data_IF_729382550420
#
_entry.id   IF_729382550420
#
_cell.length_a   1.000
_cell.length_b   1.000
_cell.length_c   1.000
_cell.angle_alpha   90.00
_cell.angle_beta   90.00
_cell.angle_gamma   90.00
#
_symmetry.space_group_name_H-M   'P 1'
#
loop_
_entity.id
_entity.type
_entity.pdbx_description
1 polymer ?
#
# COMPACT_ATOMS: atom_id res chain seq x y z
N UNK A 1 -2.73 -1.81 -1.76
CA UNK A 1 -2.08 -1.92 -1.06
C UNK A 1 -1.41 -3.54 -1.18
N UNK A 2 0.20 -3.75 -0.96
CA UNK A 2 0.73 -5.18 -1.40
C UNK A 2 1.32 -5.58 0.24
N UNK A 3 0.74 -6.75 0.33
CA UNK A 3 1.29 -7.81 1.70
C UNK A 3 2.07 -8.78 0.69
N UNK A 4 1.18 -10.03 0.98
CA UNK A 4 1.35 -11.51 0.41
C UNK A 4 0.79 -11.48 -0.72
N UNK A 5 0.20 -10.32 -1.75
CA UNK A 5 -0.09 -10.27 -2.87
C UNK A 5 -1.22 -10.94 -2.91
N UNK A 6 -2.57 -11.45 -2.13
CA UNK A 6 -3.56 -11.85 -2.83
C UNK A 6 -4.62 -11.07 -3.43
N UNK A 7 -5.06 -10.09 -2.80
CA UNK A 7 -5.12 -8.52 -3.21
C UNK A 7 -5.28 -8.17 -4.87
N UNK A 8 -3.87 -7.60 -4.60
CA UNK A 8 -3.24 -6.80 -5.68
C UNK A 8 -3.61 -8.57 -7.23
N UNK A 9 -2.88 -9.80 -7.20
CA UNK A 9 -3.03 -10.60 -7.53
C UNK A 9 -4.45 -11.01 -8.43
N UNK A 10 -5.41 -10.99 -7.31
CA UNK A 10 -6.78 -11.47 -7.81
C UNK A 10 -7.75 -9.96 -8.59
N UNK A 11 -7.45 -9.01 -8.05
CA UNK A 11 -7.97 -7.55 -8.10
C UNK A 11 -7.15 -7.37 -9.87
N UNK A 12 -6.02 -7.19 -9.78
CA UNK A 12 -5.41 -6.75 -10.54
C UNK A 12 -5.42 -8.03 -12.47
N UNK A 13 -5.24 -9.17 -12.19
CA UNK A 13 -5.83 -10.04 -12.52
C UNK A 13 -7.17 -9.97 -13.28
N UNK A 14 -8.02 -9.96 -12.42
CA UNK A 14 -8.87 -9.82 -13.19
C UNK A 14 -9.33 -8.08 -13.65
N UNK A 15 -8.98 -7.37 -13.48
CA UNK A 15 -8.97 -6.22 -14.38
C UNK A 15 -8.19 -6.14 -15.49
N UNK A 16 -7.23 -6.65 -15.83
CA UNK A 16 -6.63 -6.66 -16.91
C UNK A 16 -6.46 -7.60 -18.00
N UNK A 17 -8.07 -8.64 -17.24
CA UNK A 17 -8.47 -9.67 -18.18
C UNK A 17 -9.71 -8.52 -18.92
N UNK A 18 -10.44 -7.58 -18.58
CA UNK A 18 -11.41 -6.59 -19.08
C UNK A 18 -10.57 -5.46 -19.68
N UNK A 19 -9.81 -4.99 -19.37
CA UNK A 19 -8.96 -3.85 -20.32
C UNK A 19 -7.08 -4.24 -19.92
N UNK A 20 -6.59 -4.49 -20.64
CA UNK A 20 -5.05 -4.57 -20.72
C UNK A 20 -4.24 -3.02 -20.54
N UNK A 21 -4.53 -1.97 -20.67
CA UNK A 21 -4.46 -0.97 -20.47
C UNK A 21 -4.49 -0.61 -18.82
N UNK A 22 -5.16 -0.69 -18.44
CA UNK A 22 -5.35 -0.40 -16.75
C UNK A 22 -3.98 -0.55 -16.15
N UNK A 23 -3.33 0.07 -15.36
CA UNK A 23 -2.50 0.35 -14.72
C UNK A 23 -2.99 0.11 -12.91
N UNK A 24 -1.78 -0.77 -12.83
CA UNK A 24 -1.55 -1.54 -11.22
C UNK A 24 -0.50 -1.24 -10.89
N UNK A 25 -0.94 -0.14 -9.53
CA UNK A 25 0.27 0.36 -9.24
C UNK A 25 0.38 -0.16 -7.63
N UNK A 26 1.00 -0.85 -7.29
CA UNK A 26 1.52 -1.86 -5.80
C UNK A 26 2.29 -0.80 -5.17
N UNK A 27 1.53 -0.66 -3.64
CA UNK A 27 1.55 0.07 -3.07
C UNK A 27 2.43 -0.81 -1.50
N UNK A 28 3.89 -0.41 -0.91
CA UNK A 28 4.32 -0.85 0.30
C UNK A 28 5.23 -0.01 1.04
N UNK A 29 4.70 -0.14 2.11
CA UNK A 29 5.68 0.60 3.45
C UNK A 29 7.17 0.04 2.75
N UNK A 30 8.18 1.30 3.43
CA UNK A 30 9.66 1.22 2.54
C UNK A 30 9.97 0.40 3.74
N UNK A 31 10.23 0.06 5.18
CA UNK A 31 9.90 -0.78 6.37
C UNK A 31 9.58 -2.19 6.06
N UNK A 32 8.63 -2.44 5.20
CA UNK A 32 8.14 -3.76 4.83
C UNK A 32 7.57 -3.91 3.25
N UNK A 33 8.81 -4.01 2.42
CA UNK A 33 8.62 -4.50 1.12
C UNK A 33 9.41 -5.44 0.64
N UNK A 34 8.55 -6.28 1.19
CA UNK A 34 8.97 -7.84 0.55
C UNK A 34 8.54 -8.61 -0.93
N UNK A 35 7.35 -8.22 -1.36
CA UNK A 35 7.22 -8.07 -2.52
C UNK A 35 7.60 -7.75 -3.43
N UNK A 36 8.35 -6.39 -3.49
CA UNK A 36 9.02 -5.54 -3.98
C UNK A 36 9.85 -6.20 -4.59
N UNK A 37 11.13 -6.25 -3.02
CA UNK A 37 12.38 -6.65 -3.58
C UNK A 37 12.28 -8.34 -4.40
N UNK A 38 11.14 -8.93 -3.42
CA UNK A 38 11.51 -10.35 -4.34
C UNK A 38 11.16 -10.39 -5.63
N UNK A 39 10.26 -9.64 -6.27
CA UNK A 39 9.89 -9.31 -7.92
C UNK A 39 10.73 -8.60 -8.55
N UNK A 40 12.12 -7.74 -7.53
CA UNK A 40 13.02 -6.96 -8.25
C UNK A 40 14.41 -8.51 -8.56
N UNK A 41 14.62 -9.34 -7.13
CA UNK A 41 15.38 -10.34 -7.47
C UNK A 41 14.88 -11.69 -8.22
N UNK A 42 13.78 -11.51 -9.31
CA UNK A 42 13.13 -12.52 -9.49
C UNK A 42 12.81 -13.77 -9.09
N UNK A 43 12.57 -13.99 -7.40
CA UNK A 43 12.34 -14.83 -6.28
C UNK A 43 12.09 -14.13 -5.40
N UNK A 44 11.26 -15.36 -4.61
CA UNK A 44 10.35 -15.12 -3.08
C UNK A 44 12.06 -14.65 -2.20
N UNK A 45 12.60 -13.82 -1.51
CA UNK A 45 13.22 -13.11 -0.46
C UNK A 45 12.58 -13.48 0.83
N UNK A 46 13.65 -13.87 1.86
CA UNK A 46 13.69 -13.88 3.33
C UNK A 46 13.73 -12.10 3.36
N UNK A 47 13.31 -11.12 4.28
CA UNK A 47 13.75 -9.84 4.34
C UNK A 47 13.10 -9.39 5.75
N UNK A 48 14.24 -8.96 6.25
CA UNK A 48 13.54 -8.51 8.12
C UNK A 48 12.63 -6.95 7.90
N UNK A 49 11.43 -7.08 7.91
CA UNK A 49 10.41 -6.47 7.93
C UNK A 49 11.19 -5.46 9.14
N UNK A 50 10.82 -3.86 9.06
CA UNK A 50 11.02 -3.21 10.91
C UNK A 50 9.29 -2.72 11.00
N UNK A 51 8.90 -2.27 11.80
CA UNK A 51 7.78 -1.79 12.61
C UNK A 51 7.59 -0.37 11.86
N UNK A 52 6.17 -0.79 10.90
CA UNK A 52 5.28 0.00 10.64
C UNK A 52 4.16 0.34 10.79
N UNK A 53 3.30 1.43 10.54
CA UNK A 53 2.20 1.81 10.02
C UNK A 53 0.71 0.88 9.69
N UNK A 54 1.57 0.39 8.52
CA UNK A 54 0.88 -0.50 7.56
C UNK A 54 1.29 -2.10 7.86
N UNK A 55 1.08 -2.22 9.42
CA UNK A 55 0.97 -3.81 9.97
C UNK A 55 0.23 -4.80 9.68
N UNK A 56 -0.81 -4.42 8.21
CA UNK A 56 -1.86 -5.01 7.58
C UNK A 56 -1.05 -5.76 6.48
N UNK A 57 -0.06 -4.96 5.92
CA UNK A 57 0.82 -5.53 4.93
C UNK A 57 2.35 -5.78 4.86
N UNK A 58 2.46 -5.74 6.44
CA UNK A 58 4.41 -6.29 6.87
C UNK A 58 3.88 -7.99 7.05
N UNK A 59 5.50 -8.29 6.44
CA UNK A 59 5.48 -9.72 6.58
C UNK A 59 5.99 -10.27 5.86
N UNK A 60 6.37 -11.39 5.95
CA UNK A 60 6.83 -12.34 4.87
C UNK A 60 6.31 -12.92 3.29
N UNK A 61 6.06 -13.85 2.69
CA UNK A 61 6.17 -14.63 1.58
C UNK A 61 6.27 -15.45 2.14
N UNK A 62 5.76 -16.89 1.97
CA UNK A 62 5.61 -18.33 1.45
C UNK A 62 6.40 -18.62 0.65
N UNK A 63 7.41 -18.84 0.64
CA UNK A 63 8.33 -19.64 -0.65
C UNK A 63 7.97 -20.48 -1.71
N UNK A 64 6.68 -20.88 -1.76
CA UNK A 64 5.90 -21.70 -2.69
C UNK A 64 4.35 -21.05 -3.13
N UNK A 65 4.27 -19.45 -2.54
CA UNK A 65 3.55 -18.57 -2.62
C UNK A 65 2.97 -18.18 -4.07
N UNK A 66 2.08 -18.97 -4.55
CA UNK A 66 1.21 -18.90 -6.35
C UNK A 66 1.06 -17.09 -6.31
N UNK A 67 0.73 -16.61 -5.35
CA UNK A 67 0.66 -15.27 -5.19
C UNK A 67 2.34 -14.39 -6.13
N UNK A 68 3.00 -14.68 -5.75
CA UNK A 68 4.22 -14.18 -6.24
C UNK A 68 4.48 -13.68 -7.96
N UNK A 69 4.63 -15.06 -8.98
CA UNK A 69 3.86 -14.79 -10.00
C UNK A 69 3.20 -13.96 -10.50
N UNK A 70 1.90 -14.21 -10.11
CA UNK A 70 0.48 -13.17 -10.09
C UNK A 70 0.54 -11.74 -9.89
N UNK A 71 1.69 -11.31 -9.15
CA UNK A 71 1.92 -9.62 -8.95
C UNK A 71 3.04 -9.37 -9.69
N UNK A 72 3.76 -10.63 -10.24
CA UNK A 72 4.89 -9.91 -11.12
C UNK A 72 3.81 -9.74 -12.25
N UNK A 73 3.09 -10.05 -12.84
CA UNK A 73 2.79 -10.00 -14.05
C UNK A 73 1.58 -8.78 -14.08
N UNK A 74 0.79 -8.52 -12.80
CA UNK A 74 -0.18 -7.86 -12.92
C UNK A 74 -0.11 -6.30 -12.46
N UNK A 75 1.34 -6.02 -11.50
CA UNK A 75 1.70 -4.87 -11.58
C UNK A 75 2.71 -4.44 -12.43
N UNK A 76 1.90 -3.14 -12.46
CA UNK A 76 2.47 -2.50 -13.54
C UNK A 76 3.78 -1.30 -13.31
N UNK A 77 3.60 -0.72 -11.81
CA UNK A 77 4.30 -0.27 -10.74
C UNK A 77 4.19 0.06 -9.51
N UNK A 78 5.50 0.47 -8.77
CA UNK A 78 5.33 0.45 -7.16
C UNK A 78 5.66 2.11 -7.07
N UNK A 79 5.00 2.09 -5.49
CA UNK A 79 5.31 2.72 -4.86
C UNK A 79 5.76 2.80 -3.28
N UNK A 80 6.71 3.05 -2.97
CA UNK A 80 7.70 2.66 -1.61
C UNK A 80 6.76 3.66 -0.70
N UNK A 81 6.54 3.63 0.54
CA UNK A 81 5.54 4.82 1.25
C UNK A 81 6.76 5.04 2.48
N UNK A 82 7.14 6.09 3.08
CA UNK A 82 7.75 6.40 4.23
C UNK A 82 6.60 6.12 5.23
N UNK A 83 6.68 5.71 6.54
CA UNK A 83 6.18 6.17 7.42
C UNK A 83 5.63 7.26 8.00
N UNK A 84 6.20 8.65 7.49
CA UNK A 84 5.66 9.65 7.60
C UNK A 84 4.30 9.96 6.64
N UNK A 85 5.13 10.16 5.40
CA UNK A 85 3.78 9.78 4.32
C UNK A 85 2.54 8.61 4.78
N UNK A 86 2.62 7.69 4.79
CA UNK A 86 1.50 6.95 5.82
C UNK A 86 0.93 7.56 7.07
N UNK A 87 1.40 8.40 7.76
CA UNK A 87 1.12 8.83 8.67
C UNK A 87 0.54 10.26 8.05
N UNK A 88 0.32 10.93 7.26
CA UNK A 88 0.01 11.75 6.44
C UNK A 88 -1.30 11.83 6.05
N UNK A 89 -1.28 10.60 4.89
CA UNK A 89 -2.61 10.14 4.44
C UNK A 89 -3.21 9.52 5.77
N UNK A 90 -3.01 9.16 6.81
CA UNK A 90 -4.05 8.61 7.78
C UNK A 90 -4.87 9.99 8.12
N UNK A 91 -4.03 10.98 8.34
CA UNK A 91 -4.80 11.90 9.56
C UNK A 91 -5.50 12.85 7.69
N UNK A 92 -4.83 12.91 6.78
CA UNK A 92 -5.53 13.97 5.88
C UNK A 92 -6.76 13.25 5.37
N UNK A 93 -6.88 11.88 5.59
CA UNK A 93 -8.19 11.17 5.09
C UNK A 93 -9.26 11.13 6.70
N UNK A 94 -8.55 11.49 7.71
CA UNK A 94 -9.83 11.69 8.96
C UNK A 94 -10.18 13.32 8.90
N UNK A 95 -9.31 14.18 8.67
CA UNK A 95 -10.03 15.77 8.72
C UNK A 95 -10.45 15.64 7.25
N UNK A 96 -10.22 15.40 5.44
CA UNK A 96 -11.34 15.96 4.99
C UNK A 96 -12.18 15.14 4.16
N UNK A 97 -12.14 14.03 4.70
CA UNK A 97 -13.29 12.97 4.23
C UNK A 97 -13.83 12.34 5.48
N UNK A 98 -13.71 12.70 6.60
CA UNK A 98 -14.46 12.00 7.65
C UNK A 98 -14.42 10.63 8.11
N UNK A 99 -12.94 9.88 7.38
CA UNK A 99 -13.33 8.74 7.92
C UNK A 99 -11.76 8.06 8.64
N UNK A 100 -12.07 6.91 9.34
CA UNK A 100 -11.18 6.32 9.88
C UNK A 100 -10.44 5.07 8.90
N UNK A 101 -9.37 5.15 8.67
CA UNK A 101 -8.60 4.02 7.78
C UNK A 101 -7.39 3.45 8.20
N UNK A 102 -7.24 2.16 8.50
CA UNK A 102 -5.63 1.64 8.71
C UNK A 102 -4.39 1.96 7.51
N UNK A 103 -3.01 2.28 8.28
CA UNK A 103 -2.55 1.99 8.16
C UNK A 103 -2.24 1.14 6.20
N UNK A 104 -2.66 0.03 5.85
CA UNK A 104 -2.56 -0.52 4.87
C UNK A 104 -3.08 0.09 3.63
N UNK A 105 -4.74 1.00 3.85
CA UNK A 105 -5.31 1.34 3.29
C UNK A 105 -4.71 3.12 2.72
N UNK A 106 -3.94 3.32 3.64
CA UNK A 106 -3.08 5.00 3.47
C UNK A 106 -2.20 4.70 2.91
N UNK A 107 -1.89 3.76 2.14
CA UNK A 107 -0.38 3.65 1.71
C UNK A 107 -1.25 4.09 -0.06
N UNK A 108 -2.27 3.35 -0.22
CA UNK A 108 -2.65 4.53 -1.73
C UNK A 108 -3.13 5.93 -1.73
N UNK A 109 -3.28 6.42 -0.44
CA UNK A 109 -3.60 7.59 -0.32
C UNK A 109 -2.69 8.44 -0.82
N UNK A 110 -1.31 8.11 0.04
CA UNK A 110 0.13 8.48 0.08
C UNK A 110 0.81 8.45 -1.01
N UNK A 111 0.30 7.46 -1.74
CA UNK A 111 0.83 7.30 -3.18
C UNK A 111 0.56 8.59 -4.11
N UNK A 112 -1.10 8.76 -4.26
CA UNK A 112 -1.94 9.49 -4.77
C UNK A 112 -0.79 10.69 -4.39
N UNK A 113 -0.96 11.56 -3.10
CA UNK A 113 -0.73 12.72 -2.37
C UNK A 113 0.85 12.93 -3.13
N UNK A 114 2.25 11.98 -3.07
CA UNK A 114 2.78 11.87 -2.93
C UNK A 114 3.51 12.57 -4.91
N UNK A 115 2.69 11.95 -5.89
CA UNK A 115 2.39 12.62 -7.20
C UNK A 115 1.41 12.80 -7.81
N UNK A 116 0.51 13.66 -7.46
CA UNK A 116 -0.96 13.96 -8.12
C UNK A 116 -0.87 14.14 -9.59
N UNK A 117 0.43 14.99 -9.81
CA UNK A 117 0.60 15.10 -11.28
C UNK A 117 0.71 14.36 -12.18
N UNK A 118 0.98 13.11 -11.99
CA UNK A 118 1.28 11.75 -12.40
C UNK A 118 -0.18 11.37 -12.93
N UNK A 119 -1.01 11.55 -11.87
CA UNK A 119 -2.64 11.12 -12.30
C UNK A 119 -3.84 12.08 -12.62
N UNK A 120 -3.12 13.16 -13.25
CA UNK A 120 -3.58 14.50 -13.53
C UNK A 120 -4.20 14.30 -15.00
N UNK A 121 -5.96 13.92 -15.22
CA UNK A 121 -6.69 14.27 -16.16
C UNK A 121 -7.00 12.11 -16.18
N UNK A 122 -6.50 11.44 -15.24
CA UNK A 122 -6.84 10.13 -15.13
C UNK A 122 -8.37 10.23 -13.96
N UNK A 123 -8.68 8.67 -14.70
CA UNK A 123 -9.70 7.94 -13.24
C UNK A 123 -8.80 7.19 -12.57
N UNK A 124 -8.70 7.36 -11.50
CA UNK A 124 -8.14 6.80 -10.56
C UNK A 124 -8.70 5.88 -9.03
N UNK A 125 -8.29 4.57 -8.78
CA UNK A 125 -9.25 3.61 -8.04
C UNK A 125 -8.10 3.68 -7.00
N UNK A 126 -8.47 4.14 -5.47
CA UNK A 126 -7.72 4.01 -4.59
C UNK A 126 -8.39 2.76 -3.55
N UNK A 127 -7.37 1.32 -3.43
CA UNK A 127 -8.29 0.35 -2.21
C UNK A 127 -8.05 0.75 -1.50
N UNK A 128 -9.05 1.36 -0.70
CA UNK A 128 -9.16 1.51 0.87
C UNK A 128 -9.77 -0.25 1.71
N UNK A 129 -8.78 -0.50 2.31
CA UNK A 129 -9.03 -2.29 2.43
C UNK A 129 -9.49 -2.66 3.71
N UNK A 130 -9.24 -1.20 4.91
CA UNK A 130 -9.59 -1.47 6.33
C UNK A 130 -9.54 -0.39 6.95
N UNK A 131 -10.02 -0.28 8.14
CA UNK A 131 -10.47 1.07 9.34
C UNK A 131 -9.92 0.71 10.72
N UNK A 132 -8.89 -0.56 10.75
CA UNK A 132 -8.35 -1.23 12.03
C UNK A 132 -7.22 -0.22 12.10
N UNK A 133 -7.70 0.62 13.00
CA UNK A 133 -6.81 1.66 13.57
C UNK A 133 -6.81 2.18 15.42
N UNK A 134 -5.66 1.02 15.40
CA UNK A 134 -5.59 1.30 16.99
C UNK A 134 -5.65 2.83 17.84
N UNK A 135 -6.52 2.49 18.77
CA UNK A 135 -6.40 4.35 19.56
C UNK A 135 -4.89 4.79 20.33
N UNK A 136 -4.05 3.88 20.29
CA UNK A 136 -2.66 4.31 20.66
C UNK A 136 -1.84 4.88 19.83
N UNK A 137 -2.31 4.01 18.58
CA UNK A 137 -1.55 4.81 17.27
C UNK A 137 -2.41 5.92 17.00
N UNK A 138 -3.29 6.07 16.76
CA UNK A 138 -3.88 7.61 16.45
C UNK A 138 -3.66 8.65 17.49
N UNK A 139 -3.92 8.77 18.49
CA UNK A 139 -3.49 9.44 19.85
C UNK A 139 -1.80 9.88 19.33
N UNK A 140 -1.23 8.90 19.18
CA UNK A 140 -0.21 9.07 18.74
C UNK A 140 0.53 9.92 17.57
N UNK A 141 -0.43 9.83 16.53
CA UNK A 141 -0.34 10.66 15.25
C UNK A 141 -0.89 11.89 15.31
N UNK A 142 -1.92 12.09 16.17
CA UNK A 142 -2.61 13.50 16.60
C UNK A 142 -1.69 14.43 17.36
N UNK A 143 -0.92 13.53 18.71
CA UNK A 143 0.48 14.31 19.03
C UNK A 143 1.22 14.84 18.21
N UNK A 144 1.71 14.25 17.23
CA UNK A 144 2.56 14.66 16.43
C UNK A 144 2.63 15.77 15.62
N UNK A 145 1.36 15.90 15.33
CA UNK A 145 0.93 17.15 14.47
C UNK A 145 1.09 18.63 14.98
N UNK A 146 1.38 18.32 16.30
CA UNK A 146 1.49 19.85 16.88
C UNK A 146 0.37 21.15 17.11
N UNK A 147 -0.76 20.29 16.83
CA UNK A 147 -1.97 20.80 17.25
C UNK A 147 -2.53 21.01 19.02
N UNK A 148 -1.78 21.90 19.57
CA UNK A 148 -2.23 22.21 20.32
C UNK A 148 -3.66 23.12 20.61
#
# INVERSE_FOLDING_TARGET
>A
PVGGGGLVAGVGSYLKSRDRKVEIIGCQPENSRVMYESIQAGKIIDMKSKRTLSDGTAGGIDHDSITFDACRNVISDWALLSEQEIADAILVTLERQHLMIEGASALTIAALMRSPQRFAGQTVVLLLTGSKLGLETLRNLLAATGHD
#
